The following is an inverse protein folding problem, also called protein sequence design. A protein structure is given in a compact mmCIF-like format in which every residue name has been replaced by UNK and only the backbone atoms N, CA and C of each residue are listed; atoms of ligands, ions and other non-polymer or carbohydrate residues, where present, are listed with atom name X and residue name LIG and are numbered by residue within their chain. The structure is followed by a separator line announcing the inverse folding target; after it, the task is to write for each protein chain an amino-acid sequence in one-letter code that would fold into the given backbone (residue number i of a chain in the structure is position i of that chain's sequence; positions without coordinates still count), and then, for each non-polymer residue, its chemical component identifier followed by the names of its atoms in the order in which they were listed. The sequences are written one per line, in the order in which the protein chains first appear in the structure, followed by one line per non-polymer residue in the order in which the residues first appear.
data_IF_534202711104
#
_entry.id   IF_534202711104
#
_cell.length_a   1.000
_cell.length_b   1.000
_cell.length_c   1.000
_cell.angle_alpha   90.00
_cell.angle_beta   90.00
_cell.angle_gamma   90.00
#
_symmetry.space_group_name_H-M   'P 1'
#
loop_
_entity.id
_entity.type
_entity.pdbx_description
1 polymer ?
#
# COMPACT_ATOMS: atom_id res chain seq x y z
N UNK A 1 10.57 -8.76 -30.94
CA UNK A 1 12.31 -9.52 -30.27
C UNK A 1 11.97 -9.83 -28.75
N UNK A 2 12.55 -10.92 -28.76
CA UNK A 2 11.96 -11.60 -27.17
C UNK A 2 13.82 -11.45 -26.61
N UNK A 3 13.56 -10.45 -25.61
CA UNK A 3 14.57 -10.64 -24.72
C UNK A 3 14.72 -11.17 -24.13
N UNK A 4 15.33 -12.47 -24.09
CA UNK A 4 15.53 -13.72 -23.32
C UNK A 4 16.95 -13.74 -22.48
N UNK A 5 17.11 -12.23 -21.51
CA UNK A 5 17.85 -12.37 -20.75
C UNK A 5 17.84 -13.60 -19.63
N UNK A 6 17.91 -14.78 -20.40
CA UNK A 6 19.21 -16.23 -19.79
C UNK A 6 18.79 -16.92 -20.56
N UNK A 7 19.85 -17.88 -20.91
CA UNK A 7 19.78 -18.90 -21.97
C UNK A 7 18.67 -19.76 -22.23
N UNK A 8 18.21 -20.14 -23.30
CA UNK A 8 16.95 -20.57 -23.37
C UNK A 8 17.13 -22.14 -23.72
N UNK A 9 18.15 -22.62 -23.70
CA UNK A 9 18.49 -24.25 -24.26
C UNK A 9 18.52 -25.19 -23.17
N UNK A 10 18.92 -24.84 -21.77
CA UNK A 10 18.69 -26.04 -21.06
C UNK A 10 17.52 -26.68 -20.15
N UNK A 11 16.48 -25.48 -19.54
CA UNK A 11 15.67 -25.72 -18.83
C UNK A 11 14.41 -26.31 -19.44
N UNK A 12 14.61 -26.92 -20.57
CA UNK A 12 13.55 -27.80 -21.44
C UNK A 12 13.70 -29.22 -21.08
N UNK A 13 14.63 -29.54 -20.12
CA UNK A 13 14.60 -31.16 -20.53
C UNK A 13 14.82 -32.15 -18.87
N UNK A 14 14.40 -31.10 -17.71
CA UNK A 14 14.73 -31.57 -16.54
C UNK A 14 13.63 -31.74 -15.49
N UNK A 15 12.03 -31.23 -15.76
CA UNK A 15 10.86 -31.44 -14.65
C UNK A 15 11.37 -30.66 -13.50
N UNK A 16 12.45 -29.83 -14.07
CA UNK A 16 13.04 -28.60 -12.20
C UNK A 16 12.27 -27.65 -12.06
N UNK A 17 11.38 -27.65 -10.83
CA UNK A 17 10.93 -26.55 -9.80
C UNK A 17 11.69 -25.20 -10.33
N UNK A 18 10.57 -23.62 -10.87
CA UNK A 18 11.57 -22.36 -11.37
C UNK A 18 10.78 -21.91 -10.93
N UNK A 19 11.09 -20.35 -10.37
CA UNK A 19 10.20 -19.52 -10.01
C UNK A 19 9.71 -18.44 -11.34
N UNK A 20 9.09 -18.35 -11.56
CA UNK A 20 8.19 -16.91 -12.81
C UNK A 20 8.23 -15.44 -12.34
N UNK A 21 8.46 -14.60 -12.22
CA UNK A 21 8.62 -13.11 -11.98
C UNK A 21 7.43 -12.70 -12.88
N UNK A 22 6.21 -12.17 -12.76
CA UNK A 22 5.26 -12.03 -14.02
C UNK A 22 5.28 -10.26 -13.39
N UNK A 23 5.48 -9.09 -14.11
CA UNK A 23 5.71 -7.91 -14.13
C UNK A 23 5.12 -7.14 -14.94
N UNK A 24 4.95 -5.89 -14.82
CA UNK A 24 4.37 -4.93 -15.65
C UNK A 24 5.67 -4.03 -16.50
N UNK A 25 5.67 -3.22 -17.43
CA UNK A 25 6.75 -2.27 -17.95
C UNK A 25 7.46 -1.81 -16.96
N UNK A 26 7.05 -0.79 -16.11
CA UNK A 26 7.40 0.19 -15.16
C UNK A 26 7.75 -0.62 -13.66
N UNK A 27 7.41 -2.10 -13.47
CA UNK A 27 7.92 -2.97 -12.79
C UNK A 27 9.21 -4.38 -13.28
N UNK A 28 9.48 -4.24 -14.53
CA UNK A 28 10.29 -4.74 -15.05
C UNK A 28 11.52 -3.57 -15.62
N UNK A 29 11.35 -2.39 -15.63
CA UNK A 29 11.89 -1.12 -15.36
C UNK A 29 13.13 -1.12 -14.34
N UNK A 30 11.92 -1.21 -13.20
CA UNK A 30 12.53 -1.05 -11.90
C UNK A 30 13.23 -1.93 -11.00
N UNK A 31 12.92 -3.24 -11.90
CA UNK A 31 13.87 -4.49 -11.63
C UNK A 31 14.96 -4.65 -12.10
N UNK A 32 15.09 -4.14 -13.23
CA UNK A 32 16.29 -3.80 -14.57
C UNK A 32 17.48 -3.04 -13.68
N UNK A 33 16.82 -1.58 -13.42
CA UNK A 33 17.45 -0.35 -12.94
C UNK A 33 18.08 -0.65 -11.80
N UNK A 34 17.59 -1.84 -10.54
CA UNK A 34 18.11 -2.11 -9.27
C UNK A 34 17.32 -1.15 -8.60
N UNK A 35 16.32 -0.85 -8.80
CA UNK A 35 15.72 0.31 -7.72
C UNK A 35 15.52 -0.36 -6.28
N UNK A 36 15.22 -1.97 -6.24
CA UNK A 36 14.64 -2.54 -5.15
C UNK A 36 15.60 -3.26 -4.56
N UNK A 37 16.38 -3.76 -3.75
CA UNK A 37 17.37 -5.01 -3.43
C UNK A 37 16.95 -5.95 -3.22
N UNK A 38 15.13 -5.79 -3.09
CA UNK A 38 14.13 -6.65 -2.11
C UNK A 38 15.17 -8.13 -3.66
N UNK A 39 14.78 -7.63 -4.47
CA UNK A 39 14.76 -8.38 -6.02
C UNK A 39 16.24 -9.15 -5.93
N UNK A 40 17.25 -8.62 -6.11
CA UNK A 40 18.51 -9.27 -5.62
C UNK A 40 18.79 -10.22 -4.88
N UNK A 41 17.88 -9.99 -3.44
CA UNK A 41 17.89 -10.92 -2.29
C UNK A 41 17.24 -12.10 -3.10
N UNK A 42 15.82 -11.82 -3.33
CA UNK A 42 15.04 -12.76 -3.42
C UNK A 42 16.00 -14.10 -4.20
N UNK A 43 16.25 -13.57 -5.69
CA UNK A 43 17.17 -13.86 -6.42
C UNK A 43 18.09 -14.88 -5.78
N UNK A 44 18.90 -13.85 -5.10
CA UNK A 44 20.11 -15.04 -4.18
C UNK A 44 19.26 -15.66 -3.57
N UNK A 45 18.38 -15.92 -3.05
CA UNK A 45 17.71 -16.69 -2.03
C UNK A 45 17.43 -18.25 -2.89
N UNK A 46 16.61 -17.84 -4.21
CA UNK A 46 16.43 -19.08 -4.93
C UNK A 46 17.60 -19.51 -5.70
N UNK A 47 18.90 -18.80 -5.85
CA UNK A 47 20.12 -19.45 -6.61
C UNK A 47 20.91 -20.25 -5.73
N UNK A 48 20.76 -20.19 -4.42
CA UNK A 48 21.21 -20.57 -3.27
C UNK A 48 20.69 -22.08 -3.43
N UNK A 49 19.64 -22.16 -3.64
CA UNK A 49 18.77 -23.88 -3.79
C UNK A 49 18.96 -24.04 -5.04
N UNK A 50 19.40 -23.53 -6.15
CA UNK A 50 19.13 -24.13 -7.49
C UNK A 50 18.05 -24.24 -8.25
N UNK A 51 17.44 -23.17 -7.74
CA UNK A 51 15.49 -22.62 -8.38
C UNK A 51 15.55 -21.44 -9.35
N UNK A 52 15.74 -21.75 -10.39
CA UNK A 52 15.84 -20.78 -11.60
C UNK A 52 15.03 -20.11 -11.51
N UNK A 53 15.33 -18.32 -11.38
CA UNK A 53 14.27 -17.55 -11.65
C UNK A 53 14.04 -16.86 -12.99
N UNK A 54 12.80 -16.81 -13.80
CA UNK A 54 12.50 -16.18 -14.55
C UNK A 54 12.04 -15.37 -14.90
N UNK A 55 11.74 -14.04 -15.64
CA UNK A 55 10.95 -12.68 -15.72
C UNK A 55 10.39 -12.56 -17.08
N UNK A 56 8.78 -12.91 -17.02
CA UNK A 56 8.29 -12.55 -17.80
C UNK A 56 6.87 -11.37 -18.19
N UNK A 57 7.20 -10.15 -18.81
CA UNK A 57 6.10 -9.20 -19.05
C UNK A 57 4.69 -9.57 -19.28
N UNK A 58 3.67 -9.08 -18.51
CA UNK A 58 2.26 -9.48 -17.93
C UNK A 58 1.97 -9.48 -19.59
N UNK A 59 2.08 -8.19 -19.90
CA UNK A 59 1.61 -8.05 -21.35
C UNK A 59 2.10 -8.74 -23.12
N UNK A 60 2.65 -9.81 -22.75
CA UNK A 60 3.60 -10.19 -23.25
C UNK A 60 2.48 -11.79 -23.51
N UNK A 61 2.28 -12.45 -24.82
CA UNK A 61 1.19 -13.59 -24.87
C UNK A 61 2.07 -15.00 -24.63
N UNK A 62 3.13 -14.68 -23.94
CA UNK A 62 4.10 -15.75 -23.16
C UNK A 62 3.28 -15.84 -21.76
N UNK A 63 2.97 -14.64 -21.53
CA UNK A 63 2.44 -14.36 -19.75
C UNK A 63 1.43 -15.77 -19.68
N UNK A 64 0.46 -15.63 -20.37
CA UNK A 64 -1.11 -16.51 -19.77
C UNK A 64 -0.34 -18.32 -20.11
N UNK A 65 0.77 -18.71 -21.43
CA UNK A 65 0.93 -19.80 -21.46
C UNK A 65 2.36 -20.54 -20.01
N UNK A 66 2.50 -19.39 -19.74
CA UNK A 66 3.74 -19.51 -19.02
C UNK A 66 2.88 -19.93 -17.26
N UNK A 67 1.83 -19.17 -17.10
CA UNK A 67 1.45 -19.28 -16.02
C UNK A 67 0.48 -20.66 -16.08
N UNK A 68 0.05 -21.27 -16.73
CA UNK A 68 -0.21 -22.84 -16.88
C UNK A 68 0.49 -23.76 -16.64
N UNK A 69 2.12 -23.23 -16.23
CA UNK A 69 3.21 -24.62 -16.09
C UNK A 69 2.68 -25.20 -14.68
N UNK A 70 2.48 -26.02 -15.11
CA UNK A 70 2.47 -27.17 -13.13
C UNK A 70 3.68 -27.00 -12.77
N UNK A 71 4.88 -26.79 -13.12
CA UNK A 71 6.68 -27.13 -12.50
C UNK A 71 6.61 -25.69 -12.23
N UNK A 72 6.09 -24.34 -12.56
CA UNK A 72 6.61 -23.38 -12.43
C UNK A 72 5.80 -22.69 -10.81
N UNK A 73 6.46 -21.74 -10.08
CA UNK A 73 5.81 -20.82 -9.58
C UNK A 73 5.63 -19.47 -9.72
N UNK A 74 4.95 -18.52 -9.23
CA UNK A 74 4.28 -17.33 -9.85
C UNK A 74 4.80 -16.22 -8.68
N UNK A 75 5.28 -15.07 -8.75
CA UNK A 75 5.25 -13.74 -8.41
C UNK A 75 5.51 -12.91 -9.22
N UNK A 76 3.55 -12.90 -9.01
CA UNK A 76 3.32 -11.29 -9.57
C UNK A 76 3.42 -9.79 -9.11
N UNK A 77 3.86 -9.10 -10.35
CA UNK A 77 4.34 -7.79 -9.58
C UNK A 77 3.45 -6.52 -10.57
N UNK A 78 2.55 -6.01 -9.93
CA UNK A 78 1.31 -4.78 -10.28
C UNK A 78 0.51 -5.72 -11.81
N UNK A 79 0.15 -7.24 -11.04
CA UNK A 79 -1.31 -7.62 -12.01
C UNK A 79 -2.02 -7.59 -11.44
N UNK A 80 -3.52 -7.21 -11.95
CA UNK A 80 -4.80 -8.21 -11.07
C UNK A 80 -4.98 -9.70 -10.35
N UNK A 81 -5.37 -9.50 -8.69
CA UNK A 81 -5.52 -10.17 -8.00
C UNK A 81 -6.05 -11.58 -8.68
N UNK A 82 -5.42 -12.59 -8.62
CA UNK A 82 -5.23 -14.31 -9.17
C UNK A 82 -5.29 -15.03 -8.46
N UNK A 83 -6.17 -15.65 -7.74
CA UNK A 83 -5.71 -17.21 -6.75
C UNK A 83 -5.04 -18.46 -7.49
N UNK A 84 -4.11 -18.62 -7.20
CA UNK A 84 -3.66 -20.03 -7.44
C UNK A 84 -2.80 -21.15 -6.27
N UNK A 85 -2.60 -22.18 -6.84
CA UNK A 85 -1.88 -23.34 -6.00
C UNK A 85 -0.23 -22.49 -5.64
N UNK A 86 -0.15 -21.85 -6.41
CA UNK A 86 1.71 -21.54 -6.82
C UNK A 86 1.65 -20.30 -7.04
N UNK A 87 0.39 -19.52 -6.84
CA UNK A 87 0.36 -17.79 -7.20
C UNK A 87 0.31 -16.96 -5.97
N UNK A 88 1.96 -16.08 -6.00
CA UNK A 88 1.98 -14.87 -4.83
C UNK A 88 2.12 -13.48 -5.70
N UNK A 89 1.39 -12.22 -4.77
CA UNK A 89 1.94 -11.31 -5.61
C UNK A 89 3.15 -10.68 -4.19
N UNK A 90 3.80 -9.90 -5.36
CA UNK A 90 4.90 -9.03 -4.20
C UNK A 90 4.44 -7.74 -4.49
N UNK A 91 4.40 -7.08 -3.27
CA UNK A 91 3.77 -5.60 -3.04
C UNK A 91 4.70 -4.66 -2.18
N UNK A 92 4.59 -3.07 -2.29
CA UNK A 92 5.16 -2.54 -1.57
C UNK A 92 4.00 -2.20 -0.49
N UNK A 93 4.42 -2.72 0.81
CA UNK A 93 3.93 -1.68 1.71
C UNK A 93 3.59 -0.42 1.70
N UNK A 94 2.31 0.29 2.58
CA UNK A 94 2.31 1.59 2.11
C UNK A 94 3.19 2.51 3.15
N UNK A 95 4.05 1.54 3.82
CA UNK A 95 5.24 2.33 4.38
C UNK A 95 6.55 2.20 3.73
N UNK A 96 7.56 2.89 3.55
CA UNK A 96 9.06 2.17 3.04
C UNK A 96 9.76 1.43 3.95
N UNK A 97 10.20 0.77 2.93
CA UNK A 97 11.57 -0.72 3.56
C UNK A 97 10.24 -2.02 3.85
N UNK A 98 9.09 -1.79 3.72
CA UNK A 98 8.15 -2.95 4.15
C UNK A 98 7.39 -3.32 2.77
N UNK A 99 7.62 -4.46 2.67
CA UNK A 99 6.67 -5.38 1.59
C UNK A 99 5.64 -6.35 1.86
N UNK A 100 4.85 -7.02 0.99
CA UNK A 100 3.97 -8.04 0.96
C UNK A 100 4.00 -8.79 0.34
N UNK A 101 4.14 -10.49 0.63
CA UNK A 101 3.65 -11.70 -0.11
C UNK A 101 2.55 -12.07 -0.01
N UNK A 102 1.91 -12.35 -0.74
CA UNK A 102 0.16 -12.19 -0.78
C UNK A 102 -0.45 -13.04 -1.43
N UNK A 103 -1.37 -13.97 -1.19
CA UNK A 103 -1.97 -15.17 -1.98
C UNK A 103 -3.03 -14.88 -2.64
N UNK A 104 -3.04 -13.57 -2.72
CA UNK A 104 -5.05 -13.25 -3.48
C UNK A 104 -4.72 -11.89 -4.26
N UNK A 105 -3.71 -11.02 -4.01
CA UNK A 105 -3.57 -9.75 -4.46
C UNK A 105 -2.93 -8.86 -3.92
N UNK A 106 -2.64 -7.62 -4.38
CA UNK A 106 -2.11 -6.50 -4.16
C UNK A 106 -2.95 -5.29 -3.24
N UNK A 107 -2.65 -4.24 -2.78
CA UNK A 107 -3.53 -3.22 -2.26
C UNK A 107 -4.96 -3.44 -1.50
N UNK A 108 -6.06 -2.91 -2.06
CA UNK A 108 -7.45 -3.64 -1.38
C UNK A 108 -7.70 -4.66 -2.01
N UNK A 109 -7.35 -5.96 -2.78
CA UNK A 109 -7.54 -7.35 -3.68
C UNK A 109 -6.96 -7.77 -2.22
N UNK A 110 -5.56 -7.59 -1.82
CA UNK A 110 -4.60 -8.51 -0.85
C UNK A 110 -5.83 -9.35 0.27
N UNK A 111 -4.83 -10.45 0.61
CA UNK A 111 -5.54 -11.34 2.13
C UNK A 111 -5.79 -10.99 2.94
N UNK A 112 -4.82 -9.99 3.04
CA UNK A 112 -4.67 -8.79 4.55
C UNK A 112 -6.16 -8.12 4.96
N UNK A 113 -6.84 -8.19 4.43
CA UNK A 113 -8.41 -7.69 4.52
C UNK A 113 -9.41 -9.00 5.15
N UNK A 114 -9.00 -10.20 4.70
CA UNK A 114 -9.40 -11.50 5.31
C UNK A 114 -8.94 -11.72 6.70
N UNK A 115 -7.89 -10.90 7.50
CA UNK A 115 -7.49 -11.59 8.18
C UNK A 115 -7.84 -10.23 9.59
N UNK A 116 -7.75 -11.33 10.76
CA UNK A 116 -8.27 -10.76 11.84
C UNK A 116 -6.72 -10.40 12.59
N UNK A 117 -7.44 -8.92 13.53
CA UNK A 117 -6.44 -7.96 14.05
C UNK A 117 -7.12 -8.53 15.40
N UNK A 118 -6.20 -9.25 15.85
CA UNK A 118 -6.68 -9.32 17.55
C UNK A 118 -5.41 -8.35 18.24
N UNK A 119 -5.50 -7.33 19.20
CA UNK A 119 -4.94 -6.87 20.01
C UNK A 119 -3.86 -7.98 21.17
N UNK A 120 -4.55 -8.61 22.03
CA UNK A 120 -4.30 -9.36 22.91
C UNK A 120 -3.35 -10.34 22.48
N UNK A 121 -3.43 -10.76 21.39
CA UNK A 121 -2.31 -11.78 20.89
C UNK A 121 -0.67 -11.32 20.10
N UNK A 122 -0.42 -10.10 20.36
CA UNK A 122 0.22 -9.22 20.44
C UNK A 122 1.15 -8.46 21.86
N UNK A 123 2.18 -8.70 21.42
CA UNK A 123 3.52 -8.41 22.90
C UNK A 123 3.33 -6.68 22.38
N UNK A 124 3.03 -6.08 23.40
CA UNK A 124 2.76 -4.39 23.82
C UNK A 124 4.17 -3.56 23.70
N UNK A 125 5.37 -4.60 24.64
CA UNK A 125 6.33 -3.43 24.50
C UNK A 125 7.32 -3.68 23.15
N UNK A 126 7.30 -4.98 22.21
CA UNK A 126 8.03 -5.33 21.40
C UNK A 126 7.05 -4.00 20.24
N UNK A 127 5.99 -3.83 20.26
CA UNK A 127 5.20 -3.36 19.38
C UNK A 127 5.22 -1.83 19.43
N UNK A 128 5.47 -1.14 20.50
CA UNK A 128 5.65 -0.10 21.06
C UNK A 128 7.27 -0.01 20.45
N UNK A 129 8.43 -0.69 20.98
CA UNK A 129 9.66 -0.36 20.29
C UNK A 129 9.65 -0.14 18.40
N UNK A 130 9.09 -1.31 17.83
CA UNK A 130 8.82 -1.43 16.41
C UNK A 130 8.39 -0.02 16.62
N UNK A 131 7.16 0.57 16.70
CA UNK A 131 6.51 1.19 16.15
C UNK A 131 6.89 2.78 16.30
N UNK A 132 7.76 3.24 17.67
CA UNK A 132 8.54 4.42 17.78
C UNK A 132 10.18 3.99 16.76
N UNK A 133 10.39 2.81 16.40
CA UNK A 133 11.86 2.89 15.74
C UNK A 133 11.03 3.78 13.78
N UNK A 134 10.18 3.14 13.51
CA UNK A 134 9.92 3.11 12.55
C UNK A 134 8.92 4.24 12.36
N UNK A 135 8.05 4.54 12.68
CA UNK A 135 7.49 5.83 12.80
C UNK A 135 8.41 7.07 13.52
N UNK A 136 8.82 7.09 14.41
CA UNK A 136 10.38 7.93 14.70
C UNK A 136 10.91 8.54 14.00
N UNK A 137 11.78 7.67 12.91
CA UNK A 137 12.15 7.90 11.96
C UNK A 137 12.12 8.79 10.59
N UNK A 138 10.70 7.93 9.99
CA UNK A 138 10.30 8.39 8.97
C UNK A 138 9.43 9.70 9.39
N UNK A 139 9.09 10.14 10.55
CA UNK A 139 8.50 11.79 10.92
C UNK A 139 9.73 12.11 11.04
N UNK A 140 10.83 11.69 11.41
CA UNK A 140 12.09 12.77 11.42
C UNK A 140 12.47 13.05 10.22
N UNK A 141 12.55 12.41 9.11
CA UNK A 141 13.18 12.73 8.34
C UNK A 141 12.01 12.54 6.78
N UNK A 142 11.13 13.08 7.09
CA UNK A 142 10.27 13.62 5.91
C UNK A 142 9.53 11.94 5.41
N UNK A 143 9.69 11.11 5.53
CA UNK A 143 9.52 9.53 4.40
C UNK A 143 8.57 9.34 4.39
N UNK A 144 8.39 8.96 3.07
CA UNK A 144 7.12 8.79 2.54
C UNK A 144 7.53 7.91 1.04
N UNK A 145 6.33 6.98 0.46
CA UNK A 145 6.53 6.27 -0.54
C UNK A 145 7.15 7.15 -1.65
N UNK A 146 6.11 8.50 -1.80
CA UNK A 146 6.35 9.27 -2.72
C UNK A 146 7.45 10.66 -2.03
N UNK A 147 8.14 11.41 -2.56
CA UNK A 147 8.25 12.21 -2.88
C UNK A 147 7.97 13.30 -1.69
N UNK A 148 7.64 14.09 -0.98
CA UNK A 148 7.60 15.06 -0.08
C UNK A 148 8.25 16.45 -0.28
N UNK A 149 7.15 17.30 -0.14
CA UNK A 149 7.65 18.64 0.34
C UNK A 149 8.32 19.04 1.77
N UNK A 150 9.32 19.47 1.53
CA UNK A 150 10.06 20.15 3.24
C UNK A 150 9.01 20.42 4.28
N UNK A 151 9.23 19.79 5.34
CA UNK A 151 8.29 19.77 6.54
C UNK A 151 8.15 21.34 7.51
N UNK A 152 7.26 22.01 7.29
CA UNK A 152 7.14 23.38 8.00
C UNK A 152 6.99 23.54 9.66
N UNK A 153 6.96 22.32 9.90
CA UNK A 153 6.82 22.05 11.88
C UNK A 153 5.89 23.04 12.48
N UNK A 154 4.20 22.51 12.51
CA UNK A 154 3.60 23.33 13.03
C UNK A 154 2.82 25.01 13.03
N UNK A 155 3.46 24.90 11.55
CA UNK A 155 3.03 26.30 11.41
C UNK A 155 1.86 26.33 10.82
N UNK A 156 1.13 24.93 9.84
CA UNK A 156 -0.28 24.67 9.69
C UNK A 156 -1.48 25.24 10.79
N UNK A 157 -2.07 25.94 10.15
CA UNK A 157 -3.75 25.56 11.30
C UNK A 157 -4.02 24.29 11.32
N UNK A 158 -4.73 24.40 12.86
CA UNK A 158 -5.35 23.20 12.89
C UNK A 158 -6.98 22.99 11.91
N UNK A 159 -6.92 21.88 11.36
CA UNK A 159 -8.02 21.72 10.63
C UNK A 159 -9.14 20.15 10.81
N UNK A 160 -10.20 20.47 10.81
CA UNK A 160 -11.02 19.00 10.80
C UNK A 160 -10.36 17.80 9.70
N UNK A 161 -10.23 17.83 9.08
CA UNK A 161 -9.85 17.12 8.05
C UNK A 161 -8.52 17.59 7.29
N UNK A 162 -7.67 16.41 6.89
CA UNK A 162 -6.69 16.40 5.49
C UNK A 162 -7.71 15.47 4.46
N UNK A 163 -8.59 15.67 3.14
CA UNK A 163 -8.42 14.84 2.72
C UNK A 163 -7.53 14.55 1.20
N UNK A 164 -6.94 13.03 1.49
CA UNK A 164 -5.89 12.72 0.23
C UNK A 164 -6.55 12.52 -1.11
N UNK A 165 -6.46 13.31 -1.97
CA UNK A 165 -7.36 12.91 -3.36
C UNK A 165 -5.95 11.63 -4.25
N UNK A 166 -6.40 11.08 -4.87
CA UNK A 166 -5.54 9.95 -5.31
C UNK A 166 -6.34 9.65 -7.22
N UNK A 167 -5.06 9.68 -7.64
CA UNK A 167 -5.11 9.34 -9.36
C UNK A 167 -6.16 8.58 -9.42
N UNK A 168 -7.25 8.63 -10.13
CA UNK A 168 -8.21 7.81 -11.03
C UNK A 168 -7.63 6.35 -11.42
N UNK A 169 -8.19 5.41 -11.45
CA UNK A 169 -7.54 3.75 -11.90
C UNK A 169 -8.86 3.45 -12.26
N UNK A 170 -8.44 2.40 -13.16
CA UNK A 170 -9.29 1.62 -14.25
C UNK A 170 -10.24 0.36 -13.47
N UNK A 171 -9.78 0.36 -11.90
CA UNK A 171 -10.52 -0.71 -11.07
C UNK A 171 -11.48 -0.30 -9.75
N UNK A 172 -11.11 1.12 -10.08
CA UNK A 172 -12.10 2.51 -9.21
C UNK A 172 -13.21 1.36 -9.05
N UNK A 173 -14.54 1.48 -10.02
CA UNK A 173 -15.48 1.27 -10.14
C UNK A 173 -15.84 -0.03 -8.93
N UNK A 174 -14.56 -0.62 -8.62
CA UNK A 174 -14.86 -1.95 -8.22
C UNK A 174 -14.34 -1.63 -6.39
N UNK A 175 -13.14 -0.58 -6.19
CA UNK A 175 -12.89 -0.56 -5.10
C UNK A 175 -13.47 0.64 -4.31
N UNK A 176 -13.62 1.68 -5.19
CA UNK A 176 -13.96 3.07 -4.54
C UNK A 176 -15.62 3.18 -4.47
N UNK A 177 -15.93 3.70 -2.97
CA UNK A 177 -17.25 3.85 -3.05
C UNK A 177 -17.54 5.69 -2.90
N UNK A 178 -16.61 6.46 -2.52
CA UNK A 178 -16.80 7.59 -2.88
C UNK A 178 -15.49 8.09 -3.46
N UNK A 179 -15.67 9.09 -4.51
CA UNK A 179 -14.69 10.00 -5.91
C UNK A 179 -14.04 10.85 -4.63
N UNK A 180 -13.09 11.52 -5.39
CA UNK A 180 -12.15 12.47 -4.50
C UNK A 180 -13.00 13.54 -4.34
N UNK A 181 -14.00 14.11 -5.50
CA UNK A 181 -14.44 15.04 -5.56
C UNK A 181 -15.71 14.94 -4.17
N UNK A 182 -16.35 13.87 -4.54
CA UNK A 182 -17.80 13.90 -2.77
C UNK A 182 -16.50 13.69 -1.42
N UNK A 183 -15.58 12.92 -1.74
CA UNK A 183 -14.87 13.27 -0.36
C UNK A 183 -15.06 15.03 0.02
N UNK A 184 -14.22 15.73 -0.83
CA UNK A 184 -14.00 17.05 -0.95
C UNK A 184 -15.59 17.48 -0.12
N UNK A 185 -16.35 17.42 -1.01
CA UNK A 185 -17.69 18.22 -0.68
C UNK A 185 -18.31 17.88 0.70
N UNK A 186 -18.27 16.57 0.46
CA UNK A 186 -19.36 16.43 1.98
C UNK A 186 -18.44 16.54 3.19
N UNK A 187 -16.64 16.49 3.03
CA UNK A 187 -16.22 17.06 4.03
C UNK A 187 -16.18 18.58 4.33
N UNK A 188 -16.17 19.33 3.43
CA UNK A 188 -16.35 20.86 3.17
C UNK A 188 -17.54 21.02 3.89
N UNK A 189 -18.85 20.25 3.67
CA UNK A 189 -20.26 20.80 3.88
C UNK A 189 -20.41 20.31 5.31
N UNK A 190 -19.47 19.22 5.74
CA UNK A 190 -19.65 18.63 7.32
C UNK A 190 -19.91 19.98 8.53
N UNK A 191 -18.60 21.38 8.36
CA UNK A 191 -18.34 21.79 9.12
C UNK A 191 -17.90 23.06 8.25
N UNK A 192 -18.66 23.86 7.51
CA UNK A 192 -18.10 25.16 7.21
C UNK A 192 -17.49 25.96 7.62
N UNK A 193 -17.01 26.29 8.85
CA UNK A 193 -16.79 27.09 9.63
C UNK A 193 -14.87 26.43 10.05
N UNK A 194 -15.01 24.61 10.27
CA UNK A 194 -14.20 24.49 10.35
C UNK A 194 -12.93 23.83 8.68
N UNK A 195 -11.65 24.33 8.82
CA UNK A 195 -10.76 24.16 7.84
C UNK A 195 -10.59 22.87 7.51
N UNK A 196 -10.39 22.81 6.19
CA UNK A 196 -10.26 21.22 5.28
C UNK A 196 -9.18 21.69 4.48
N UNK A 197 -7.89 20.87 4.74
CA UNK A 197 -7.04 20.78 3.55
C UNK A 197 -7.38 19.38 2.84
N UNK A 198 -6.80 19.64 1.38
CA UNK A 198 -7.11 19.23 0.26
C UNK A 198 -5.29 18.95 -0.54
N UNK A 199 -4.74 17.64 -0.18
CA UNK A 199 -3.63 17.28 -0.67
C UNK A 199 -3.93 16.42 -2.10
N UNK A 200 -3.27 16.81 -2.70
CA UNK A 200 -3.66 15.92 -4.31
C UNK A 200 -2.16 14.83 -4.63
N UNK A 201 -2.59 13.38 -5.10
CA UNK A 201 -1.48 12.66 -5.53
C UNK A 201 -0.70 13.41 -6.85
N UNK A 202 0.89 13.09 -6.99
CA UNK A 202 1.56 13.70 -8.12
C UNK A 202 0.84 13.06 -9.57
N UNK A 203 0.46 12.17 -8.96
CA UNK A 203 0.12 11.09 -10.13
C UNK A 203 -1.16 11.63 -10.61
N UNK A 204 -2.38 12.28 -9.99
CA UNK A 204 -3.35 12.78 -11.09
C UNK A 204 -3.05 13.64 -12.15
N UNK A 205 -3.75 12.88 -13.24
CA UNK A 205 -4.12 13.70 -14.21
C UNK A 205 -4.68 14.71 -14.69
N UNK A 206 -4.09 15.58 -15.64
CA UNK A 206 -4.71 16.70 -15.93
C UNK A 206 -5.96 17.25 -15.43
N UNK A 207 -6.62 16.57 -16.22
CA UNK A 207 -8.58 16.76 -15.96
C UNK A 207 -9.13 16.67 -14.68
N UNK A 208 -9.20 15.51 -13.74
CA UNK A 208 -8.77 15.29 -12.93
C UNK A 208 -8.49 16.69 -11.72
N UNK A 209 -7.58 16.80 -12.03
CA UNK A 209 -7.09 18.04 -11.21
C UNK A 209 -7.69 18.95 -11.78
N UNK A 210 -8.03 19.69 -12.73
CA UNK A 210 -8.88 21.00 -13.07
C UNK A 210 -10.10 20.55 -12.62
N UNK A 211 -11.16 19.23 -11.94
CA UNK A 211 -11.92 18.69 -11.18
C UNK A 211 -12.13 19.42 -9.93
N UNK A 212 -10.68 18.70 -9.19
CA UNK A 212 -10.96 18.88 -8.11
C UNK A 212 -10.48 20.29 -7.70
N UNK A 213 -9.62 21.04 -8.59
CA UNK A 213 -8.95 22.65 -7.65
C UNK A 213 -10.06 23.41 -8.29
N UNK A 214 -11.37 23.14 -9.10
CA UNK A 214 -12.81 23.97 -9.30
C UNK A 214 -13.74 23.83 -8.05
N UNK A 215 -13.96 22.65 -7.45
CA UNK A 215 -13.97 21.94 -6.60
C UNK A 215 -14.01 22.56 -4.54
N UNK A 216 -12.65 22.83 -4.91
CA UNK A 216 -11.94 23.09 -3.76
C UNK A 216 -12.03 24.59 -3.86
N UNK A 217 -12.31 25.39 -5.21
CA UNK A 217 -12.81 26.91 -5.05
C UNK A 217 -13.98 27.01 -4.79
N UNK A 218 -15.37 26.41 -4.47
CA UNK A 218 -16.77 25.95 -4.67
C UNK A 218 -16.76 26.60 -2.68
N UNK A 219 -15.23 26.13 -2.31
CA UNK A 219 -15.46 26.07 -0.35
C UNK A 219 -14.50 27.22 0.39
N UNK A 220 -14.86 27.80 1.33
CA UNK A 220 -14.01 29.14 1.66
C UNK A 220 -13.26 28.42 2.58
N UNK A 221 -13.61 27.38 3.55
CA UNK A 221 -13.01 26.78 4.38
C UNK A 221 -12.18 25.38 3.66
N UNK A 222 -11.87 25.52 2.23
CA UNK A 222 -10.97 24.04 1.92
C UNK A 222 -9.62 24.95 1.81
N UNK A 223 -8.54 24.55 1.67
CA UNK A 223 -7.22 24.76 1.36
C UNK A 223 -6.26 23.65 0.57
N UNK A 224 -6.35 23.98 -1.05
CA UNK A 224 -5.57 23.28 -1.83
C UNK A 224 -4.11 22.86 -1.43
N UNK A 225 -3.48 22.24 -1.45
CA UNK A 225 -1.88 22.27 -0.43
C UNK A 225 -0.94 21.33 -1.31
N UNK A 226 0.01 21.65 -1.38
CA UNK A 226 1.36 20.63 -1.56
C UNK A 226 2.09 20.24 -0.35
N UNK A 227 2.13 20.93 0.83
CA UNK A 227 2.78 20.58 2.06
C UNK A 227 2.74 19.22 2.54
N UNK A 228 3.96 18.74 3.11
CA UNK A 228 4.27 17.39 3.42
C UNK A 228 3.18 16.73 4.56
N UNK A 229 2.60 15.32 3.92
CA UNK A 229 1.63 14.58 4.21
C UNK A 229 1.37 14.70 5.59
N UNK A 230 2.99 14.12 6.38
CA UNK A 230 2.81 14.24 8.02
C UNK A 230 2.63 15.79 8.62
N UNK A 231 2.92 16.29 7.71
CA UNK A 231 2.40 18.03 8.83
C UNK A 231 0.81 18.27 8.61
N UNK A 232 0.37 17.79 7.12
CA UNK A 232 -1.16 17.65 7.31
C UNK A 232 -1.69 17.03 7.80
N UNK A 233 -1.33 15.38 8.03
CA UNK A 233 -2.02 14.48 9.64
C UNK A 233 -1.42 15.31 11.19
N UNK A 234 -0.24 16.15 11.14
CA UNK A 234 -0.12 17.20 12.28
C UNK A 234 -1.06 18.15 12.75
N UNK A 235 -1.66 18.18 11.40
CA UNK A 235 -2.76 19.34 11.51
C UNK A 235 -4.23 19.40 11.49
N UNK A 236 -3.98 17.75 11.67
CA UNK A 236 -5.73 17.50 11.20
C UNK A 236 -6.30 16.37 12.37
N UNK A 237 -7.64 17.03 13.21
CA UNK A 237 -8.35 15.66 14.06
C UNK A 237 -8.01 14.00 12.98
N UNK A 238 -8.18 13.86 11.87
CA UNK A 238 -8.53 12.96 11.02
C UNK A 238 -8.10 12.85 9.38
N UNK A 239 -8.33 12.08 8.84
CA UNK A 239 -7.59 11.99 7.57
C UNK A 239 -8.91 11.07 6.46
N UNK A 240 -9.14 11.76 5.46
CA UNK A 240 -10.25 11.59 4.02
C UNK A 240 -9.01 10.54 3.22
N UNK A 241 -9.69 9.44 2.66
CA UNK A 241 -8.97 9.25 1.34
C UNK A 241 -9.97 7.89 0.95
N UNK A 242 -9.58 7.93 -0.12
CA UNK A 242 -10.29 6.62 -0.67
C UNK A 242 -9.38 5.26 -0.46
N UNK A 243 -8.48 4.74 -0.47
CA UNK A 243 -7.27 3.82 0.15
C UNK A 243 -5.92 4.34 -0.50
N UNK A 244 -5.45 5.79 -0.04
CA UNK A 244 -3.90 5.60 -0.80
C UNK A 244 -3.28 5.27 0.36
N UNK A 245 -2.24 4.94 0.24
CA UNK A 245 -0.80 5.07 1.42
C UNK A 245 -0.66 6.29 2.30
N UNK A 246 -1.00 7.68 2.25
CA UNK A 246 -0.88 8.45 2.77
C UNK A 246 -1.78 8.17 4.36
N UNK A 247 -3.20 7.25 4.04
CA UNK A 247 -3.85 7.08 4.86
C UNK A 247 -2.96 6.04 5.85
N UNK A 248 -2.52 5.55 5.67
CA UNK A 248 -1.80 4.25 6.47
C UNK A 248 -0.80 5.00 7.27
N UNK A 249 -0.10 5.97 6.52
CA UNK A 249 1.00 6.97 7.31
C UNK A 249 0.32 7.56 7.77
N UNK A 250 -0.88 8.45 7.93
CA UNK A 250 -1.47 8.79 9.24
C UNK A 250 -1.66 8.25 10.66
N UNK A 251 -1.77 6.60 10.69
CA UNK A 251 -1.53 6.06 11.80
C UNK A 251 -0.27 5.71 12.25
N UNK A 252 0.57 6.66 11.78
CA UNK A 252 2.08 6.72 12.38
C UNK A 252 1.77 8.19 13.38
N UNK A 253 1.20 9.02 13.32
CA UNK A 253 1.07 9.90 14.48
C UNK A 253 -0.39 9.32 15.29
N UNK A 254 -1.31 8.41 14.97
CA UNK A 254 -1.77 8.05 15.33
C UNK A 254 -3.31 8.77 15.28
N UNK A 255 -3.77 9.57 13.95
CA UNK A 255 -4.43 10.15 13.28
C UNK A 255 -5.20 9.43 12.75
N UNK A 256 -6.68 9.32 12.96
CA UNK A 256 -7.84 8.55 12.40
C UNK A 256 -7.71 8.72 11.26
N UNK A 257 -8.18 7.44 10.68
CA UNK A 257 -8.48 7.45 8.83
C UNK A 257 -9.60 7.14 8.84
N UNK A 258 -10.40 8.12 7.68
CA UNK A 258 -11.38 7.41 7.12
C UNK A 258 -11.52 6.45 5.58
N UNK A 259 -11.49 5.34 5.18
CA UNK A 259 -11.31 4.88 3.91
C UNK A 259 -12.91 5.30 3.10
N UNK A 260 -12.65 5.65 2.18
CA UNK A 260 -13.91 5.86 1.29
C UNK A 260 -13.52 4.47 -0.02
N UNK A 261 -12.73 3.39 0.42
CA UNK A 261 -12.61 2.54 -0.91
C UNK A 261 -12.02 1.18 0.15
N UNK A 262 -12.22 0.19 -0.31
CA UNK A 262 -11.71 -1.19 -0.29
C UNK A 262 -10.36 -1.15 0.37
N UNK A 263 -9.61 -1.27 1.80
CA UNK A 263 -8.36 -1.49 2.11
C UNK A 263 -7.92 -2.40 2.64
N UNK A 264 -6.84 -2.85 2.12
CA UNK A 264 -6.42 -4.24 3.29
C UNK A 264 -6.01 -3.74 4.77
N UNK A 265 -6.11 -2.15 5.16
CA UNK A 265 -6.15 -2.05 6.33
C UNK A 265 -7.21 -1.24 7.08
N UNK A 266 -8.08 -2.38 6.70
CA UNK A 266 -9.83 -1.16 7.18
C UNK A 266 -9.97 -1.47 8.36
N UNK A 267 -9.11 -2.43 9.23
CA UNK A 267 -9.28 -2.87 10.80
C UNK A 267 -8.84 -1.88 11.26
N UNK A 268 -8.11 -1.09 10.88
CA UNK A 268 -7.69 0.60 11.77
C UNK A 268 -7.81 1.76 11.28
N UNK A 269 -9.13 1.82 10.63
CA UNK A 269 -9.81 2.86 10.20
C UNK A 269 -10.98 2.58 9.97
N UNK A 270 -11.89 3.72 9.97
CA UNK A 270 -13.33 3.95 9.69
C UNK A 270 -13.38 3.95 8.06
N UNK A 271 -14.53 3.03 7.64
CA UNK A 271 -14.71 2.70 6.54
C UNK A 271 -16.09 3.66 6.13
N UNK A 272 -15.76 4.29 5.31
CA UNK A 272 -17.32 5.31 4.63
C UNK A 272 -17.34 4.76 3.07
N UNK A 273 -18.76 4.18 3.65
CA UNK A 273 -18.97 3.64 1.68
C UNK A 273 -20.50 5.04 1.22
N UNK A 274 -20.80 5.38 1.86
CA UNK A 274 -21.46 6.53 1.56
C UNK A 274 -21.53 7.35 2.08
N UNK A 275 -22.19 8.87 1.55
CA UNK A 275 -22.39 10.05 2.33
C UNK A 275 -22.39 10.69 3.36
N UNK A 276 -23.24 9.57 4.25
CA UNK A 276 -23.63 9.57 5.46
C UNK A 276 -23.40 9.06 6.31
N UNK A 277 -22.22 7.33 5.72
CA UNK A 277 -21.35 7.13 6.90
C UNK A 277 -19.87 7.99 6.95
N UNK A 278 -19.78 8.78 5.71
CA UNK A 278 -18.85 10.03 5.87
C UNK A 278 -18.70 10.82 6.61
N UNK A 279 -19.98 11.31 6.95
CA UNK A 279 -21.02 12.40 7.75
C UNK A 279 -20.72 11.84 9.06
N UNK A 280 -21.18 10.45 9.04
CA UNK A 280 -20.97 9.70 10.61
C UNK A 280 -19.66 9.73 10.93
N UNK A 281 -18.32 9.48 10.38
CA UNK A 281 -17.36 9.23 10.22
C UNK A 281 -16.58 10.50 10.79
N UNK A 282 -17.23 11.65 10.53
CA UNK A 282 -16.35 12.76 10.37
C UNK A 282 -16.98 13.46 12.00
N UNK A 283 -17.68 13.04 12.58
CA UNK A 283 -18.52 13.32 13.65
C UNK A 283 -18.16 12.88 14.70
N UNK A 284 -17.71 11.39 14.72
CA UNK A 284 -17.49 10.62 15.67
C UNK A 284 -16.50 9.74 15.72
N UNK A 285 -15.62 9.74 14.37
CA UNK A 285 -14.53 9.30 14.29
C UNK A 285 -13.57 8.93 15.07
N UNK A 286 -13.18 10.10 15.49
CA UNK A 286 -11.81 10.69 16.99
C UNK A 286 -12.15 10.26 18.05
N UNK A 287 -13.66 9.89 18.27
CA UNK A 287 -13.87 9.73 19.37
C UNK A 287 -13.87 7.68 19.26
N UNK A 288 -14.04 6.99 18.35
CA UNK A 288 -14.47 6.23 17.88
C UNK A 288 -13.36 5.56 17.66
N UNK A 289 -12.40 6.58 17.40
CA UNK A 289 -10.34 5.52 17.42
C UNK A 289 -9.59 5.98 18.39
N UNK A 290 -10.09 6.80 19.85
CA UNK A 290 -9.69 7.08 20.99
C UNK A 290 -8.55 6.28 21.31
N UNK A 291 -9.25 4.76 21.48
CA UNK A 291 -8.42 3.63 22.49
C UNK A 291 -7.89 3.16 21.40
N UNK A 292 -7.71 2.76 19.94
CA UNK A 292 -7.51 1.96 19.24
C UNK A 292 -5.98 1.63 19.44
N UNK A 293 -5.61 0.83 19.51
CA UNK A 293 -4.11 -0.02 19.97
C UNK A 293 -3.29 0.49 18.51
N UNK A 294 -2.90 1.28 17.87
CA UNK A 294 -2.16 2.06 17.15
C UNK A 294 -0.63 0.98 16.78
N UNK A 295 0.26 0.96 18.07
CA UNK A 295 0.99 0.36 18.07
C UNK A 295 1.06 -0.87 17.52
N UNK A 296 0.16 -1.80 18.22
CA UNK A 296 0.08 -2.95 18.14
C UNK A 296 -0.43 -3.75 16.76
N UNK A 297 -1.44 -2.39 15.92
CA UNK A 297 -1.67 -2.58 14.71
C UNK A 297 -0.37 -2.72 13.69
N UNK A 298 0.15 -1.90 14.38
CA UNK A 298 1.53 -1.29 12.80
C UNK A 298 2.22 -2.42 12.94
N UNK A 299 2.65 -3.51 14.11
CA UNK A 299 3.48 -4.34 14.47
C UNK A 299 2.41 -5.55 13.55
N UNK A 300 1.54 -5.92 13.51
CA UNK A 300 0.53 -6.65 13.00
C UNK A 300 0.47 -6.83 11.85
N UNK A 301 0.45 -5.14 11.08
CA UNK A 301 0.32 -5.14 9.73
C UNK A 301 1.65 -5.45 9.12
N UNK A 302 2.81 -4.62 9.61
CA UNK A 302 3.86 -4.60 9.18
C UNK A 302 4.77 -5.93 9.59
N UNK A 303 5.13 -6.14 10.26
CA UNK A 303 6.13 -7.09 10.50
C UNK A 303 5.28 -8.80 10.82
N UNK A 304 3.36 -8.76 11.30
CA UNK A 304 3.82 -10.29 11.29
C UNK A 304 3.00 -10.24 9.96
N UNK A 305 2.66 -9.78 9.05
CA UNK A 305 2.12 -9.44 7.82
C UNK A 305 3.06 -9.02 6.86
N UNK A 306 3.94 -8.30 7.44
CA UNK A 306 5.36 -7.93 6.37
C UNK A 306 6.14 -8.68 6.48
N UNK A 307 7.19 -8.03 5.29
CA UNK A 307 8.57 -8.41 4.82
C UNK A 307 9.28 -7.14 5.11
N UNK A 308 10.70 -7.29 5.71
CA UNK A 308 10.93 -6.46 5.74
C UNK A 308 12.43 -6.18 5.35
N UNK A 309 13.29 -5.98 3.78
CA UNK A 309 14.40 -6.49 3.65
C UNK A 309 15.69 -6.17 4.12
N UNK A 310 15.44 -4.84 5.18
CA UNK A 310 16.79 -4.60 5.12
C UNK A 310 16.89 -5.08 6.97
N UNK A 311 16.17 -6.18 7.49
CA UNK A 311 16.39 -7.18 8.15
C UNK A 311 16.97 -8.44 7.78
N UNK A 312 17.72 -9.18 8.58
CA UNK A 312 18.61 -10.45 8.46
C UNK A 312 17.94 -11.74 8.47
N UNK A 313 16.50 -11.64 8.99
CA UNK A 313 15.40 -12.49 8.94
C UNK A 313 14.90 -12.68 7.58
N UNK A 314 14.98 -11.82 6.58
CA UNK A 314 13.83 -11.45 5.77
C UNK A 314 13.95 -12.30 4.74
N UNK A 315 15.18 -12.84 4.03
CA UNK A 315 15.21 -14.47 3.50
C UNK A 315 14.62 -14.98 3.88
N UNK A 316 14.83 -15.59 5.37
CA UNK A 316 13.98 -16.97 5.83
C UNK A 316 12.65 -16.65 6.28
N UNK A 317 12.17 -15.17 6.26
CA UNK A 317 10.45 -15.40 6.23
C UNK A 317 10.05 -15.30 4.76
N UNK A 318 10.87 -14.78 3.83
CA UNK A 318 10.35 -15.02 2.61
C UNK A 318 10.06 -16.43 2.25
N UNK A 319 11.02 -17.35 2.41
CA UNK A 319 11.11 -18.13 1.86
C UNK A 319 9.98 -19.37 2.55
N UNK A 320 9.79 -19.13 3.81
CA UNK A 320 9.06 -19.68 4.13
C UNK A 320 7.14 -19.38 3.62
N UNK A 321 7.01 -18.27 4.00
CA UNK A 321 5.49 -18.18 3.46
C UNK A 321 5.78 -18.46 1.57
N UNK A 322 6.66 -18.55 0.90
CA UNK A 322 6.48 -18.85 -0.34
C UNK A 322 6.56 -20.59 -0.57
N UNK A 323 7.48 -21.26 0.18
CA UNK A 323 7.00 -22.88 0.68
C UNK A 323 6.14 -23.30 1.18
N UNK A 324 5.17 -22.51 2.03
CA UNK A 324 3.92 -22.90 2.56
C UNK A 324 3.28 -22.84 1.71
N UNK A 325 2.61 -21.76 0.81
CA UNK A 325 2.17 -21.30 -0.26
C UNK A 325 2.66 -22.78 -1.90
N UNK A 326 3.07 -22.84 -1.92
CA UNK A 326 3.38 -23.38 -3.41
C UNK A 326 4.02 -24.70 -3.16
N UNK A 327 4.36 -25.75 -1.79
CA UNK A 327 3.83 -26.87 -1.09
C UNK A 327 5.41 -27.77 -2.15
N UNK A 328 6.01 -26.75 -2.56
CA UNK A 328 7.43 -27.31 -3.06
C UNK A 328 8.10 -27.85 -1.92
N UNK A 329 8.26 -29.02 -1.19
CA UNK A 329 8.85 -29.74 -0.10
C UNK A 329 10.25 -30.08 -0.57
#
# INVERSE_FOLDING_TARGET
MIELLTHPNKARATGSRRVVFHADTAWMNSIEAQEHPIFDQIQKAFARRSIPVQRVRLDSPAAAKVLDDPDAAHIMLGDNARFGSRILHLWRAPVWGFWHLDELGAGWQSALRLSEFDASSIDEERATYFFNGVTGYMLRENVSLSVQEERMHGSLQGAKATVFCQASRDDDAQSCYLSSENMIRITAEFDPKALVYVKLDPAIGKDQRRRIMAITQDYQNVRLTDASVHDLVEASDLTVTQNATQGFEALMQKCPVIYCAKSPYWQAALTAKTAGDLREALEFGTLGMFDFPYEKYFYWALVRHGLEPAKEVFVKRFMARFYDKVMWR
#
